data_IF_588155456514
#
_entry.id   IF_588155456514
#
_cell.length_a   1.000
_cell.length_b   1.000
_cell.length_c   1.000
_cell.angle_alpha   90.00
_cell.angle_beta   90.00
_cell.angle_gamma   90.00
#
_symmetry.space_group_name_H-M   'P 1'
#
loop_
_entity.id
_entity.type
_entity.pdbx_description
1 polymer ?
#
# COMPACT_ATOMS: atom_id res chain seq x y z
N UNK A 1 23.86 34.59 -58.59
CA UNK A 1 22.89 33.63 -57.69
C UNK A 1 23.14 33.60 -56.13
N UNK A 2 22.72 33.96 -55.12
CA UNK A 2 23.13 33.39 -53.99
C UNK A 2 21.93 32.19 -53.79
N UNK A 3 22.31 31.58 -53.14
CA UNK A 3 21.35 30.40 -52.26
C UNK A 3 21.97 30.03 -51.09
N UNK A 4 20.62 30.79 -50.28
CA UNK A 4 20.66 30.95 -48.61
C UNK A 4 20.56 29.72 -48.43
N UNK A 5 21.35 29.33 -47.70
CA UNK A 5 21.18 27.96 -46.63
C UNK A 5 20.32 28.12 -45.27
N UNK A 6 19.04 27.36 -44.81
CA UNK A 6 18.45 27.52 -43.70
C UNK A 6 19.21 26.79 -43.11
N UNK A 7 19.10 26.95 -41.70
CA UNK A 7 19.57 26.55 -40.05
C UNK A 7 18.80 25.14 -40.12
N UNK A 8 19.39 24.02 -39.94
CA UNK A 8 18.76 23.15 -39.22
C UNK A 8 18.57 22.88 -38.04
N UNK A 9 17.37 23.27 -37.47
CA UNK A 9 16.89 22.99 -36.16
C UNK A 9 16.74 22.12 -35.36
N UNK A 10 18.11 21.53 -35.12
CA UNK A 10 18.30 20.01 -34.06
C UNK A 10 17.12 20.54 -33.07
N UNK A 11 15.68 19.74 -33.33
CA UNK A 11 14.96 19.65 -31.66
C UNK A 11 15.34 19.13 -30.98
N UNK A 12 15.81 18.72 -29.61
CA UNK A 12 16.11 18.42 -28.53
C UNK A 12 15.30 17.94 -27.96
N UNK A 13 15.37 16.22 -27.85
CA UNK A 13 14.53 15.38 -27.41
C UNK A 13 13.65 15.51 -25.88
N UNK A 14 12.51 16.26 -26.28
CA UNK A 14 11.70 16.53 -25.13
C UNK A 14 11.62 15.79 -24.01
N UNK A 15 12.64 15.99 -23.48
CA UNK A 15 12.81 14.83 -21.71
C UNK A 15 11.40 14.68 -21.43
N UNK A 16 10.87 13.06 -22.15
CA UNK A 16 9.59 13.08 -20.87
C UNK A 16 10.09 12.83 -19.04
N UNK A 17 9.23 13.68 -18.69
CA UNK A 17 9.38 13.58 -17.04
C UNK A 17 8.66 12.08 -16.72
N UNK A 18 9.37 11.17 -16.80
CA UNK A 18 9.17 9.98 -16.13
C UNK A 18 8.82 10.25 -14.50
N UNK A 19 7.03 9.72 -14.11
CA UNK A 19 6.86 10.33 -13.25
C UNK A 19 7.70 9.33 -12.19
N UNK A 20 8.54 9.68 -10.91
CA UNK A 20 9.92 9.17 -10.18
C UNK A 20 8.77 8.05 -9.54
N UNK A 21 9.19 6.94 -9.66
CA UNK A 21 8.95 5.96 -8.80
C UNK A 21 7.83 5.45 -7.54
N UNK A 22 7.12 4.99 -7.40
CA UNK A 22 6.51 4.49 -6.50
C UNK A 22 6.07 3.74 -5.71
N UNK A 23 7.00 2.99 -4.71
CA UNK A 23 6.79 2.23 -3.84
C UNK A 23 5.76 2.18 -2.55
N UNK A 24 4.75 0.98 -2.35
CA UNK A 24 4.00 1.09 -1.99
C UNK A 24 4.34 -0.32 -0.31
N UNK A 25 4.01 -0.01 0.87
CA UNK A 25 4.08 -1.07 1.61
C UNK A 25 2.96 -1.20 2.06
N UNK A 26 2.15 -2.41 1.92
CA UNK A 26 0.73 -2.76 2.69
C UNK A 26 1.33 -3.28 4.33
N UNK A 27 1.10 -2.84 5.16
CA UNK A 27 0.51 -2.45 6.56
C UNK A 27 -0.83 -3.49 7.21
N UNK A 28 -0.50 -4.80 7.05
CA UNK A 28 -1.88 -5.18 7.96
C UNK A 28 -1.91 -5.85 9.24
N UNK A 29 -2.39 -5.20 10.15
CA UNK A 29 -2.50 -5.36 11.34
C UNK A 29 -3.41 -6.70 11.92
N UNK A 30 -2.78 -8.31 12.08
CA UNK A 30 -4.13 -9.20 11.53
C UNK A 30 -4.20 -9.36 13.41
N UNK A 31 -5.41 -9.81 13.71
CA UNK A 31 -5.71 -10.47 15.04
C UNK A 31 -6.37 -11.85 15.17
N UNK A 32 -6.41 -12.04 13.70
CA UNK A 32 -7.10 -14.08 13.60
C UNK A 32 -5.89 -14.14 12.33
N UNK A 33 -5.93 -15.46 12.32
CA UNK A 33 -5.35 -15.95 11.17
C UNK A 33 -6.32 -15.88 10.07
N UNK A 34 -7.34 -16.68 9.98
CA UNK A 34 -8.82 -16.16 8.98
C UNK A 34 -8.65 -15.20 8.54
N UNK A 35 -8.71 -13.91 9.25
CA UNK A 35 -9.00 -12.77 8.88
C UNK A 35 -7.76 -11.60 8.26
N UNK A 36 -6.61 -12.44 8.58
CA UNK A 36 -5.17 -12.47 7.82
C UNK A 36 -5.42 -12.76 6.23
N UNK A 37 -6.16 -14.30 6.47
CA UNK A 37 -6.20 -15.00 5.42
C UNK A 37 -7.10 -13.98 3.98
N UNK A 38 -7.79 -13.35 4.69
CA UNK A 38 -8.76 -13.00 3.65
C UNK A 38 -8.44 -11.59 3.28
N UNK A 39 -7.58 -10.74 4.11
CA UNK A 39 -7.19 -9.25 3.61
C UNK A 39 -6.18 -9.73 2.98
N UNK A 40 -5.41 -10.45 2.85
CA UNK A 40 -4.18 -11.37 1.64
C UNK A 40 -4.91 -11.48 0.37
N UNK A 41 -5.57 -12.38 0.27
CA UNK A 41 -6.61 -12.81 -0.74
C UNK A 41 -7.07 -11.23 -1.33
N UNK A 42 -7.43 -10.54 -0.63
CA UNK A 42 -8.36 -9.01 -1.13
C UNK A 42 -6.90 -8.39 -1.55
N UNK A 43 -5.53 -8.61 -1.37
CA UNK A 43 -4.42 -7.46 -1.72
C UNK A 43 -3.50 -8.24 -2.91
N UNK A 44 -4.21 -9.75 -2.70
CA UNK A 44 -3.61 -10.79 -4.30
C UNK A 44 -4.44 -10.32 -5.43
N UNK A 45 -5.44 -9.33 -5.20
CA UNK A 45 -6.42 -9.23 -5.94
C UNK A 45 -6.57 -7.74 -6.59
N UNK A 46 -5.93 -7.14 -6.15
CA UNK A 46 -5.61 -5.77 -6.87
C UNK A 46 -5.04 -5.84 -8.00
N UNK A 47 -5.92 -4.59 -8.75
CA UNK A 47 -5.49 -4.14 -10.30
C UNK A 47 -3.88 -3.71 -10.23
N UNK A 48 -3.10 -3.64 -8.82
CA UNK A 48 -1.84 -3.21 -8.94
C UNK A 48 -1.17 -3.59 -7.48
N UNK A 49 -1.03 -4.82 -7.32
CA UNK A 49 0.19 -5.10 -6.29
C UNK A 49 0.64 -3.92 -5.21
N UNK A 50 1.06 -4.22 -4.34
CA UNK A 50 2.02 -3.56 -3.38
C UNK A 50 3.49 -4.02 -3.73
N UNK A 51 4.76 -3.31 -3.21
CA UNK A 51 5.61 -3.51 -3.72
C UNK A 51 6.34 -4.53 -2.29
N UNK A 52 5.47 -3.89 -1.20
CA UNK A 52 6.12 -4.72 -0.12
C UNK A 52 4.66 -5.28 0.84
N UNK A 53 4.81 -6.01 2.04
CA UNK A 53 3.69 -6.50 2.80
C UNK A 53 4.50 -6.26 4.05
N UNK A 54 4.14 -6.04 4.82
CA UNK A 54 4.38 -5.94 6.45
C UNK A 54 3.06 -6.17 7.18
N UNK A 55 3.16 -7.32 7.20
CA UNK A 55 2.31 -8.66 8.43
C UNK A 55 2.79 -8.54 9.78
N UNK A 56 1.37 -7.72 10.55
CA UNK A 56 1.68 -7.15 11.86
C UNK A 56 1.08 -8.00 12.34
N UNK A 57 1.54 -8.96 13.61
CA UNK A 57 0.87 -9.98 14.29
C UNK A 57 0.70 -8.97 15.87
N UNK A 58 -1.23 -8.99 15.94
CA UNK A 58 -1.52 -8.65 17.26
C UNK A 58 -2.70 -9.45 17.65
N UNK A 59 -2.55 -10.98 17.07
CA UNK A 59 -3.32 -11.63 17.90
C UNK A 59 -2.97 -11.98 19.35
N UNK A 60 -4.29 -12.28 20.17
CA UNK A 60 -3.60 -12.11 21.65
C UNK A 60 -2.75 -13.93 21.90
N UNK A 61 -2.72 -14.59 20.92
CA UNK A 61 -2.16 -15.76 21.34
C UNK A 61 -1.09 -15.57 20.46
N UNK A 62 -0.84 -14.92 19.64
CA UNK A 62 -0.57 -15.13 18.19
C UNK A 62 -1.06 -15.73 16.93
N UNK A 63 -0.62 -15.51 16.00
CA UNK A 63 -0.89 -16.05 14.28
C UNK A 63 -0.50 -17.33 14.28
N UNK A 64 0.36 -17.86 14.88
CA UNK A 64 1.54 -18.98 14.46
C UNK A 64 2.13 -19.38 13.89
N UNK A 65 2.51 -20.18 12.76
CA UNK A 65 3.18 -20.62 11.35
C UNK A 65 2.09 -19.72 10.51
N UNK A 66 2.92 -18.68 10.27
CA UNK A 66 2.19 -17.56 8.68
C UNK A 66 2.33 -18.21 7.24
N UNK A 67 3.78 -19.08 7.28
CA UNK A 67 4.73 -19.75 5.93
C UNK A 67 3.42 -20.03 5.07
N UNK A 68 2.36 -20.51 5.13
CA UNK A 68 1.08 -20.99 4.03
C UNK A 68 0.51 -20.00 3.76
N UNK A 69 0.13 -18.66 4.70
CA UNK A 69 -0.46 -17.53 4.64
C UNK A 69 0.47 -16.70 3.64
N UNK A 70 1.53 -16.74 3.84
CA UNK A 70 2.78 -16.02 3.12
C UNK A 70 3.30 -16.17 1.88
N UNK A 71 3.24 -17.62 1.51
CA UNK A 71 3.65 -17.94 0.47
C UNK A 71 2.85 -17.33 -0.92
N UNK A 72 1.63 -17.07 -1.40
CA UNK A 72 0.96 -16.82 -1.99
C UNK A 72 1.36 -15.50 -2.42
N UNK A 73 1.69 -14.48 -1.46
CA UNK A 73 2.17 -13.22 -1.64
C UNK A 73 3.60 -12.97 -2.01
N UNK A 74 4.71 -13.94 -1.50
CA UNK A 74 5.71 -14.30 -1.74
C UNK A 74 5.56 -14.80 -3.65
N UNK A 75 4.92 -15.65 -3.72
CA UNK A 75 4.94 -15.73 -5.05
C UNK A 75 4.32 -15.13 -5.96
N UNK A 76 3.50 -13.64 -5.91
CA UNK A 76 3.53 -12.58 -6.39
C UNK A 76 4.18 -11.80 -7.09
N UNK A 77 5.49 -12.03 -5.91
CA UNK A 77 6.30 -11.07 -6.25
C UNK A 77 6.53 -9.54 -5.18
N UNK A 78 5.62 -10.18 -3.97
CA UNK A 78 5.69 -9.02 -2.77
C UNK A 78 6.72 -9.10 -1.74
N UNK A 79 7.58 -8.41 -1.47
CA UNK A 79 8.39 -8.37 -0.36
C UNK A 79 7.83 -8.66 0.83
N UNK A 80 7.69 -9.85 1.76
CA UNK A 80 7.36 -9.91 2.82
C UNK A 80 8.16 -9.47 4.31
N UNK A 81 7.32 -9.07 4.95
CA UNK A 81 8.14 -8.77 6.33
C UNK A 81 7.34 -9.01 7.42
N UNK A 82 7.51 -9.51 8.80
CA UNK A 82 6.41 -9.89 9.33
C UNK A 82 7.29 -9.20 10.93
N UNK A 83 6.24 -8.83 11.72
CA UNK A 83 6.34 -8.24 13.09
C UNK A 83 5.38 -8.54 14.08
N UNK A 84 5.54 -8.34 15.29
CA UNK A 84 4.68 -8.65 16.63
C UNK A 84 4.23 -7.76 16.95
N UNK A 85 2.86 -7.01 17.48
CA UNK A 85 2.72 -6.56 18.79
C UNK A 85 2.80 -6.84 19.85
N UNK A 86 4.10 -6.62 20.44
CA UNK A 86 4.15 -7.03 21.83
C UNK A 86 2.73 -7.02 22.85
N UNK A 87 2.89 -8.30 23.86
CA UNK A 87 2.01 -8.21 24.88
C UNK A 87 1.02 -6.95 25.40
N UNK A 88 2.11 -6.11 25.29
CA UNK A 88 1.58 -4.89 26.13
C UNK A 88 1.39 -3.64 25.19
N UNK A 89 1.62 -3.28 24.18
CA UNK A 89 1.76 -2.68 23.03
C UNK A 89 0.54 -2.34 22.49
N UNK A 90 -0.44 -1.23 22.22
CA UNK A 90 -1.56 -0.78 22.05
C UNK A 90 -0.83 -0.42 19.87
N UNK A 91 -1.43 -0.50 18.63
CA UNK A 91 -1.34 -0.41 17.74
C UNK A 91 -1.01 1.71 17.48
N UNK A 92 -1.31 1.89 17.78
CA UNK A 92 -1.07 3.59 18.15
C UNK A 92 -0.10 4.08 18.16
N UNK A 93 0.83 3.18 19.34
CA UNK A 93 2.02 3.56 19.78
C UNK A 93 3.17 3.03 18.81
N UNK A 94 3.02 1.58 18.62
CA UNK A 94 4.17 1.09 18.06
C UNK A 94 4.25 1.48 16.31
N UNK A 95 3.36 1.46 15.62
CA UNK A 95 2.94 1.28 14.37
C UNK A 95 3.63 2.74 13.60
N UNK A 96 3.70 3.80 13.95
CA UNK A 96 5.12 5.03 13.93
C UNK A 96 6.44 4.36 13.73
N UNK A 97 6.91 3.78 14.73
CA UNK A 97 7.93 3.23 14.84
C UNK A 97 8.32 2.47 13.88
N UNK A 98 7.28 1.28 13.77
CA UNK A 98 7.44 0.24 12.59
C UNK A 98 7.66 0.72 11.16
N UNK A 99 6.97 1.58 10.86
CA UNK A 99 6.92 2.47 9.50
C UNK A 99 8.15 3.33 9.53
N UNK A 100 8.68 3.51 10.48
CA UNK A 100 9.74 4.45 10.16
C UNK A 100 11.44 3.30 10.09
N UNK A 101 11.22 1.65 10.16
CA UNK A 101 11.88 1.05 9.96
C UNK A 101 12.03 0.45 8.92
N UNK A 102 10.79 0.89 8.21
CA UNK A 102 10.40 0.08 6.77
C UNK A 102 11.35 0.44 5.90
N UNK A 103 11.92 -0.53 5.05
CA UNK A 103 12.92 -0.31 4.10
C UNK A 103 12.90 1.04 2.77
N UNK A 104 13.38 1.68 2.53
CA UNK A 104 13.24 2.83 1.64
C UNK A 104 13.98 2.22 0.14
N UNK A 105 13.09 2.86 -0.87
CA UNK A 105 13.95 2.63 -2.02
C UNK A 105 15.09 3.85 -2.26
N UNK A 106 14.62 4.77 -1.78
CA UNK A 106 15.51 5.51 -2.09
C UNK A 106 15.28 6.61 -3.39
N UNK A 107 14.87 6.38 -4.58
CA UNK A 107 14.73 6.44 -6.00
C UNK A 107 13.52 7.37 -6.08
N UNK A 108 12.52 6.90 -5.25
CA UNK A 108 11.18 7.62 -5.73
C UNK A 108 10.28 8.16 -3.96
N UNK A 109 9.29 7.95 -4.36
CA UNK A 109 8.16 8.00 -3.33
C UNK A 109 7.79 6.83 -2.42
N UNK A 110 7.82 6.41 -1.40
CA UNK A 110 7.76 5.27 -0.22
C UNK A 110 6.37 5.97 0.47
N UNK A 111 5.00 4.85 -0.19
CA UNK A 111 3.70 5.11 0.28
C UNK A 111 3.73 3.94 1.19
N UNK A 112 2.81 4.36 2.60
CA UNK A 112 2.49 3.34 3.49
C UNK A 112 1.13 2.90 3.25
N UNK A 113 0.42 2.08 3.34
CA UNK A 113 -1.31 1.44 3.28
C UNK A 113 -1.36 0.53 4.26
N UNK A 114 -1.94 1.18 5.46
CA UNK A 114 -2.56 0.99 6.64
C UNK A 114 -3.99 0.21 6.39
N UNK A 115 -4.08 -1.39 6.56
CA UNK A 115 -5.13 -2.03 6.44
C UNK A 115 -5.18 -2.74 8.11
N UNK A 116 -6.41 -2.85 8.53
CA UNK A 116 -6.50 -3.76 9.26
C UNK A 116 -7.01 -5.17 8.57
N UNK A 117 -7.18 -6.30 9.18
CA UNK A 117 -7.07 -7.73 9.09
C UNK A 117 -8.90 -7.96 8.43
N UNK A 118 -9.82 -7.26 9.07
CA UNK A 118 -11.44 -6.59 8.87
C UNK A 118 -11.41 -6.01 7.23
N UNK A 119 -10.58 -5.73 6.31
CA UNK A 119 -10.82 -4.73 5.69
C UNK A 119 -10.72 -5.50 4.49
N UNK A 120 -11.57 -5.26 3.63
CA UNK A 120 -11.45 -6.15 2.30
C UNK A 120 -11.54 -5.05 1.06
N UNK A 121 -10.25 -4.61 0.70
CA UNK A 121 -10.07 -3.65 -0.27
C UNK A 121 -10.57 -3.71 -1.79
N UNK A 122 -11.68 -2.70 -2.07
CA UNK A 122 -11.82 -3.26 -3.67
C UNK A 122 -10.85 -3.54 -4.46
N UNK A 123 -10.78 -4.16 -5.79
CA UNK A 123 -9.20 -4.28 -6.55
C UNK A 123 -8.79 -2.95 -7.26
N UNK A 124 -9.46 -1.96 -7.45
CA UNK A 124 -9.08 -0.95 -7.66
C UNK A 124 -8.33 0.02 -6.54
N UNK A 125 -8.64 -0.50 -5.31
CA UNK A 125 -8.53 0.56 -4.25
C UNK A 125 -6.75 1.31 -4.24
N UNK A 126 -5.91 0.55 -4.20
CA UNK A 126 -4.68 0.79 -3.84
C UNK A 126 -4.27 1.77 -5.53
N UNK A 127 -4.35 1.38 -6.83
CA UNK A 127 -4.25 1.93 -7.65
C UNK A 127 -4.85 3.48 -7.68
N UNK A 128 -5.75 3.98 -7.13
CA UNK A 128 -6.65 4.90 -6.99
C UNK A 128 -5.97 6.02 -6.25
N UNK A 129 -6.02 5.20 -4.46
CA UNK A 129 -5.14 5.60 -3.78
C UNK A 129 -3.53 6.50 -4.11
N UNK A 130 -2.90 5.45 -5.06
CA UNK A 130 -1.41 5.74 -5.33
C UNK A 130 -1.68 7.41 -6.53
N UNK A 131 -2.76 7.21 -7.08
CA UNK A 131 -3.03 8.03 -8.02
C UNK A 131 -3.49 9.68 -7.20
N UNK A 132 -4.17 9.60 -6.08
CA UNK A 132 -4.57 10.63 -5.59
C UNK A 132 -3.46 10.94 -4.67
N UNK A 133 -2.38 10.36 -4.06
CA UNK A 133 -1.25 10.62 -3.50
C UNK A 133 -0.65 11.53 -4.29
N UNK A 134 -0.40 11.34 -5.27
CA UNK A 134 0.32 12.40 -6.67
C UNK A 134 0.10 13.95 -6.55
N UNK A 135 -0.99 14.24 -5.61
CA UNK A 135 -0.74 15.52 -5.92
C UNK A 135 -0.23 16.51 -5.00
N UNK A 136 0.76 15.82 -4.16
CA UNK A 136 1.10 16.80 -2.79
C UNK A 136 0.48 16.62 -1.81
N UNK A 137 -0.51 15.44 -1.76
CA UNK A 137 -1.16 15.01 -0.16
C UNK A 137 -0.29 14.15 0.64
N UNK A 138 -0.18 14.39 2.00
CA UNK A 138 0.72 13.64 2.61
C UNK A 138 -0.08 12.32 2.93
N UNK A 139 -1.70 12.59 2.80
CA UNK A 139 -2.29 11.38 3.73
C UNK A 139 -3.59 10.92 2.74
N UNK A 140 -3.82 10.21 2.29
CA UNK A 140 -4.94 9.70 1.17
C UNK A 140 -5.83 8.42 2.02
N UNK A 141 -7.33 8.06 2.64
CA UNK A 141 -8.01 7.31 3.41
C UNK A 141 -9.18 6.81 2.40
N UNK A 142 -9.31 5.59 1.87
CA UNK A 142 -10.35 5.22 1.10
C UNK A 142 -11.69 5.68 1.59
N UNK A 143 -13.02 5.71 1.60
CA UNK A 143 -14.20 5.59 1.87
C UNK A 143 -14.03 4.42 2.73
N UNK A 144 -15.08 4.08 3.80
CA UNK A 144 -15.10 2.73 4.31
C UNK A 144 -16.62 2.54 4.12
N UNK A 145 -17.03 1.35 3.74
CA UNK A 145 -18.40 0.77 3.62
C UNK A 145 -18.42 -0.54 4.42
N UNK A 146 -19.85 -0.48 5.04
CA UNK A 146 -20.18 -1.78 5.91
C UNK A 146 -20.06 -2.77 4.79
N UNK A 147 -19.77 -4.03 4.89
CA UNK A 147 -20.10 -5.38 3.86
C UNK A 147 -21.28 -5.89 3.78
N UNK A 148 -21.88 -5.56 5.13
CA UNK A 148 -23.46 -6.06 4.88
C UNK A 148 -24.15 -5.00 4.44
N UNK A 149 -24.01 -3.78 4.36
CA UNK A 149 -24.67 -2.74 4.04
C UNK A 149 -23.79 -2.27 2.84
N UNK A 150 -23.23 -2.23 2.04
CA UNK A 150 -22.78 -1.87 0.96
C UNK A 150 -23.44 -0.39 0.19
N UNK A 151 -24.08 0.19 0.82
CA UNK A 151 -24.85 1.33 0.06
C UNK A 151 -25.33 2.53 1.45
N UNK A 152 -25.06 1.90 2.22
CA UNK A 152 -25.20 2.68 3.91
C UNK A 152 -23.34 2.95 4.26
N UNK A 153 -23.22 3.70 3.31
CA UNK A 153 -21.71 4.35 4.05
C UNK A 153 -21.99 5.00 5.31
N UNK A 154 -20.97 4.53 6.05
CA UNK A 154 -20.87 4.79 7.30
C UNK A 154 -20.16 6.20 7.32
N UNK A 155 -21.29 7.34 7.59
CA UNK A 155 -20.39 8.70 7.98
C UNK A 155 -20.80 8.23 9.78
N UNK A 156 -19.54 8.44 10.11
CA UNK A 156 -19.07 8.43 11.10
C UNK A 156 -19.51 9.99 11.61
N UNK A 157 -20.51 10.27 12.19
CA UNK A 157 -20.84 11.87 12.79
C UNK A 157 -20.95 11.21 14.44
N UNK A 158 -20.44 11.79 15.08
CA UNK A 158 -20.40 12.07 16.55
C UNK A 158 -21.30 11.75 17.39
N UNK A 159 -21.14 11.32 18.24
CA UNK A 159 -21.53 11.63 19.57
C UNK A 159 -20.64 11.08 20.39
#
# INVERSE_FOLDING_TARGET
>A
MTQRSLPSTSATPSRRTTTPPVTVTAVVVARSRDDAGQVLSSLLAQDRLPDRLLLVDGALDGLGDTSDLLAPVADAGIEVLTSTLGPRRGIRRILPAMVDRLPRDGSGRDLVWVLTSRTRPHPEALRLLVAASGRGVGMVGPKLVDERDPRASSASGSR
#
